data_IF_853270583631
#
_entry.id   IF_853270583631
#
_cell.length_a   1.000
_cell.length_b   1.000
_cell.length_c   1.000
_cell.angle_alpha   90.00
_cell.angle_beta   90.00
_cell.angle_gamma   90.00
#
_symmetry.space_group_name_H-M   'P 1'
#
loop_
_entity.id
_entity.type
_entity.pdbx_description
1 polymer ?
#
# COMPACT_ATOMS: atom_id res chain seq x y z
N UNK A 1 -34.04 17.70 3.10
CA UNK A 1 -32.46 16.91 3.39
C UNK A 1 -31.97 15.63 3.09
N UNK A 2 -31.23 15.53 1.87
CA UNK A 2 -31.06 13.90 1.38
C UNK A 2 -30.34 13.38 2.60
N UNK A 3 -30.48 11.84 3.08
CA UNK A 3 -30.07 11.15 3.61
C UNK A 3 -28.98 10.20 2.29
N UNK A 4 -27.58 10.46 2.62
CA UNK A 4 -26.68 10.16 2.00
C UNK A 4 -26.25 8.20 2.05
N UNK A 5 -26.41 7.64 1.28
CA UNK A 5 -25.71 5.85 1.98
C UNK A 5 -24.50 5.68 0.93
N UNK A 6 -23.53 5.50 1.57
CA UNK A 6 -22.12 4.88 0.40
C UNK A 6 -22.73 3.42 0.56
N UNK A 7 -23.16 3.22 -0.65
CA UNK A 7 -23.17 1.92 -1.38
C UNK A 7 -21.93 1.09 -2.13
N UNK A 8 -21.08 -0.08 -1.59
CA UNK A 8 -20.12 -0.64 -2.32
C UNK A 8 -18.86 0.54 -2.75
N UNK A 9 -18.75 1.27 -1.71
CA UNK A 9 -17.61 2.22 -1.19
C UNK A 9 -16.25 1.53 -0.67
N UNK A 10 -14.62 1.38 -1.20
CA UNK A 10 -14.46 1.25 -1.18
C UNK A 10 -13.23 2.27 0.04
N UNK A 11 -13.22 1.41 1.37
CA UNK A 11 -12.57 2.21 2.13
C UNK A 11 -11.15 2.62 2.69
N UNK A 12 -10.47 3.75 2.30
CA UNK A 12 -9.26 3.67 2.84
C UNK A 12 -8.95 4.34 4.04
N UNK A 13 -8.08 3.63 5.07
CA UNK A 13 -7.82 3.90 6.13
C UNK A 13 -6.73 4.80 6.04
N UNK A 14 -6.43 5.69 6.85
CA UNK A 14 -5.27 6.69 7.52
C UNK A 14 -4.95 6.79 8.77
N UNK A 15 -3.91 6.00 8.64
CA UNK A 15 -3.12 6.83 10.26
C UNK A 15 -1.46 6.87 10.23
N UNK A 16 -1.12 7.31 11.31
CA UNK A 16 0.44 7.95 11.57
C UNK A 16 1.40 6.89 11.94
N UNK A 17 2.33 6.87 11.68
CA UNK A 17 3.48 6.17 12.99
C UNK A 17 4.15 7.07 13.33
N UNK A 18 4.67 7.24 14.91
CA UNK A 18 4.96 8.49 15.45
C UNK A 18 6.90 8.01 14.86
N UNK A 19 7.54 9.14 13.77
CA UNK A 19 8.81 8.36 13.82
C UNK A 19 9.69 8.63 14.76
N UNK A 20 9.66 9.15 15.55
CA UNK A 20 10.36 8.80 16.89
C UNK A 20 10.00 7.62 17.76
N UNK A 21 9.17 6.66 17.67
CA UNK A 21 8.86 5.43 17.76
C UNK A 21 9.36 4.11 17.73
N UNK A 22 10.42 4.45 16.77
CA UNK A 22 11.09 3.07 15.99
C UNK A 22 12.34 3.55 15.24
N UNK A 23 13.16 3.05 15.01
CA UNK A 23 14.79 3.23 14.62
C UNK A 23 14.70 3.49 12.65
N UNK A 24 13.69 4.82 12.56
CA UNK A 24 13.76 5.30 10.99
C UNK A 24 14.90 5.08 10.45
N UNK A 25 16.13 6.14 10.88
CA UNK A 25 17.29 6.52 9.95
C UNK A 25 17.36 5.35 9.60
N UNK A 26 17.89 4.20 10.51
CA UNK A 26 18.63 3.20 10.13
C UNK A 26 17.60 2.19 9.20
N UNK A 27 16.61 2.11 9.14
CA UNK A 27 15.66 1.41 8.78
C UNK A 27 15.46 1.88 6.93
N UNK A 28 16.39 3.46 6.87
CA UNK A 28 16.10 4.33 6.04
C UNK A 28 17.63 3.69 5.12
N UNK A 29 18.11 3.82 5.59
CA UNK A 29 19.59 3.92 5.37
C UNK A 29 20.06 2.68 5.35
N UNK A 30 19.44 0.86 5.75
CA UNK A 30 19.61 -0.37 5.08
C UNK A 30 18.81 -0.60 3.83
N UNK A 31 17.74 0.37 3.78
CA UNK A 31 16.52 0.08 2.32
C UNK A 31 17.55 0.74 1.36
N UNK A 32 18.59 2.09 1.43
CA UNK A 32 19.34 3.07 0.52
C UNK A 32 20.54 1.79 -0.37
N UNK A 33 21.00 1.21 1.22
CA UNK A 33 22.03 0.26 0.87
C UNK A 33 21.39 -0.86 0.10
N UNK A 34 20.03 -1.51 -0.04
CA UNK A 34 19.78 -2.93 -0.74
C UNK A 34 19.77 -2.03 -2.12
N UNK A 35 18.83 -0.80 -2.02
CA UNK A 35 18.65 -0.29 -3.13
C UNK A 35 20.27 0.81 -4.47
N UNK A 36 20.81 0.39 -3.76
CA UNK A 36 21.76 1.08 -4.60
C UNK A 36 22.30 -0.23 -5.10
N UNK A 37 22.25 -1.56 -4.43
CA UNK A 37 22.42 -3.18 -4.68
C UNK A 37 22.08 -3.33 -6.50
N UNK A 38 20.45 -3.17 -5.91
CA UNK A 38 19.75 -3.76 -7.16
C UNK A 38 18.69 -2.43 -7.64
N UNK A 39 18.61 -1.45 -7.78
CA UNK A 39 17.51 0.19 -8.06
C UNK A 39 16.44 -0.65 -9.16
N UNK A 40 17.24 -1.21 -9.81
CA UNK A 40 15.26 -1.78 -10.69
C UNK A 40 15.62 -3.55 -10.55
N UNK A 41 14.53 -3.75 -10.32
CA UNK A 41 14.38 -5.48 -9.91
C UNK A 41 12.47 -5.85 -10.05
N UNK A 42 12.72 -6.64 -10.94
CA UNK A 42 11.66 -6.73 -11.29
C UNK A 42 11.47 -8.57 -11.47
N UNK A 43 11.34 -9.39 -10.26
CA UNK A 43 10.65 -10.47 -10.61
C UNK A 43 9.48 -11.21 -11.15
N UNK A 44 8.68 -10.01 -10.60
CA UNK A 44 7.42 -10.21 -10.65
C UNK A 44 6.71 -10.13 -12.15
N UNK A 45 6.66 -9.23 -12.85
CA UNK A 45 6.64 -8.88 -14.42
C UNK A 45 7.92 -8.49 -14.83
N UNK A 46 8.52 -8.83 -15.83
CA UNK A 46 9.58 -8.77 -16.32
C UNK A 46 9.44 -7.33 -17.46
N UNK A 47 8.37 -6.86 -17.45
CA UNK A 47 8.67 -6.03 -18.21
C UNK A 47 7.36 -4.65 -17.89
N UNK A 48 6.76 -4.93 -16.44
CA UNK A 48 5.63 -3.61 -16.56
C UNK A 48 6.10 -2.85 -15.28
N UNK A 49 6.83 -3.15 -14.29
CA UNK A 49 7.30 -3.00 -13.43
C UNK A 49 8.87 -2.48 -13.53
N UNK A 50 8.55 -1.04 -12.78
CA UNK A 50 10.21 -0.75 -12.66
C UNK A 50 10.46 0.19 -11.26
N UNK A 51 11.20 -0.97 -10.34
CA UNK A 51 10.95 -0.85 -8.94
C UNK A 51 12.07 -1.58 -8.14
N UNK A 52 12.70 -1.28 -7.36
CA UNK A 52 13.28 -1.80 -6.25
C UNK A 52 12.91 -2.44 -5.37
N UNK A 53 12.57 -3.72 -5.22
CA UNK A 53 11.65 -4.35 -4.60
C UNK A 53 12.42 -5.73 -3.78
N UNK A 54 12.00 -5.67 -2.73
CA UNK A 54 12.91 -6.55 -2.03
C UNK A 54 11.75 -7.76 -1.13
N UNK A 55 10.69 -8.07 -1.94
CA UNK A 55 9.60 -9.62 -1.67
C UNK A 55 10.56 -10.80 -1.21
N UNK A 56 11.03 -11.09 -1.98
CA UNK A 56 11.74 -12.68 -2.71
C UNK A 56 13.06 -12.66 -2.85
N UNK A 57 14.00 -12.15 -2.31
CA UNK A 57 15.34 -11.76 -1.80
C UNK A 57 15.34 -11.92 0.08
N UNK A 58 14.97 -12.44 0.72
CA UNK A 58 15.16 -12.91 2.39
C UNK A 58 16.28 -13.87 2.11
N UNK A 59 16.32 -14.25 2.03
CA UNK A 59 17.28 -15.57 1.27
C UNK A 59 18.49 -15.26 -0.08
N UNK A 60 18.84 -13.69 -0.83
CA UNK A 60 19.23 -13.56 -1.54
C UNK A 60 20.55 -12.79 -0.32
N UNK A 61 21.84 -13.39 -0.28
CA UNK A 61 23.20 -12.99 0.60
C UNK A 61 23.51 -12.50 0.06
N UNK A 62 22.98 -11.14 -1.42
CA UNK A 62 23.29 -9.74 -1.74
C UNK A 62 22.51 -8.71 -1.13
N UNK A 63 21.69 -9.21 -0.28
CA UNK A 63 20.80 -8.09 0.66
C UNK A 63 20.93 -8.13 2.15
N UNK A 64 20.94 -6.82 2.42
CA UNK A 64 20.55 -6.77 3.91
C UNK A 64 19.31 -7.40 4.63
N UNK A 65 19.36 -8.33 5.14
CA UNK A 65 18.05 -8.83 5.48
C UNK A 65 17.25 -7.88 6.75
N UNK A 66 16.21 -7.54 6.43
CA UNK A 66 15.30 -6.28 7.67
C UNK A 66 15.12 -7.15 8.71
N UNK A 67 15.88 -7.03 10.03
CA UNK A 67 15.78 -7.68 11.43
C UNK A 67 14.71 -7.14 11.94
N UNK A 68 13.39 -7.17 11.57
CA UNK A 68 12.05 -7.10 12.36
C UNK A 68 11.95 -8.04 13.70
N UNK A 69 13.12 -9.00 14.32
CA UNK A 69 12.65 -9.55 15.66
C UNK A 69 13.59 -8.96 16.36
N UNK A 70 15.08 -7.90 16.01
CA UNK A 70 15.58 -7.41 16.55
C UNK A 70 16.31 -6.12 16.52
N UNK A 71 16.89 -5.38 15.35
CA UNK A 71 16.93 -4.11 15.18
C UNK A 71 15.89 -3.19 14.88
N UNK A 72 14.44 -3.74 13.95
CA UNK A 72 13.87 -2.79 13.92
C UNK A 72 12.14 -3.46 14.28
N UNK A 73 12.34 -4.33 15.63
CA UNK A 73 11.14 -4.73 16.56
C UNK A 73 10.43 -3.37 16.95
N UNK A 74 10.85 -2.69 16.86
CA UNK A 74 9.69 -1.60 17.41
C UNK A 74 9.13 -0.77 16.09
N UNK A 75 8.66 -0.90 14.92
CA UNK A 75 8.20 -0.53 13.87
C UNK A 75 7.48 -1.65 13.54
N UNK A 76 7.87 -3.35 14.13
CA UNK A 76 6.72 -4.46 14.04
C UNK A 76 5.69 -4.39 15.17
N UNK A 77 6.34 -3.58 15.92
CA UNK A 77 5.19 -3.82 17.20
C UNK A 77 4.27 -2.46 16.92
N UNK A 78 4.67 -1.55 15.65
CA UNK A 78 3.77 -0.58 15.45
C UNK A 78 2.73 -1.33 14.79
N UNK A 79 3.26 -2.17 13.57
CA UNK A 79 2.04 -2.54 12.48
C UNK A 79 1.03 -3.89 12.99
N UNK A 80 2.11 -4.68 14.24
CA UNK A 80 1.03 -5.15 15.27
C UNK A 80 -0.46 -4.45 15.73
N UNK A 81 0.14 -3.15 15.91
CA UNK A 81 -0.91 -2.52 16.86
C UNK A 81 -1.75 -2.27 16.11
N UNK A 82 -1.38 -1.44 15.17
CA UNK A 82 -2.13 -1.58 13.51
C UNK A 82 -3.38 -1.97 13.09
N UNK A 83 -2.52 -3.15 12.59
CA UNK A 83 -3.36 -4.52 12.29
C UNK A 83 -4.44 -4.62 13.26
N UNK A 84 -4.12 -5.07 14.75
CA UNK A 84 -5.63 -5.60 15.56
C UNK A 84 -6.39 -4.32 15.41
N UNK A 85 -5.83 -3.04 15.86
CA UNK A 85 -7.20 -1.70 15.59
C UNK A 85 -7.72 -1.81 14.37
N UNK A 86 -6.83 -1.91 13.31
CA UNK A 86 -7.74 -2.48 11.75
C UNK A 86 -9.58 -3.38 11.97
N UNK A 87 -8.44 -4.68 12.38
CA UNK A 87 -9.17 -5.37 12.47
C UNK A 87 -10.54 -5.71 13.52
N UNK A 88 -10.48 -5.24 14.62
CA UNK A 88 -10.79 -4.46 15.35
C UNK A 88 -12.24 -3.84 15.22
N UNK A 89 -12.22 -2.70 14.03
CA UNK A 89 -13.07 -1.99 14.00
C UNK A 89 -13.84 -3.22 12.69
N UNK A 90 -13.90 -4.13 12.19
CA UNK A 90 -14.69 -4.86 11.45
C UNK A 90 -15.55 -5.59 12.42
N UNK A 91 -16.95 -5.95 11.81
CA UNK A 91 -17.89 -6.83 12.56
C UNK A 91 -17.99 -7.73 11.95
N UNK A 92 -17.03 -8.81 12.40
CA UNK A 92 -17.78 -10.58 11.91
C UNK A 92 -18.65 -11.27 12.91
N UNK A 93 -19.05 -12.50 12.48
CA UNK A 93 -20.22 -13.30 12.85
C UNK A 93 -19.63 -14.11 13.60
N UNK A 94 -18.36 -14.24 13.68
CA UNK A 94 -17.68 -15.67 14.20
C UNK A 94 -16.33 -14.57 14.83
N UNK A 95 -15.80 -15.88 15.47
CA UNK A 95 -14.40 -15.45 15.92
C UNK A 95 -13.66 -15.85 14.96
N UNK A 96 -12.36 -15.14 14.38
CA UNK A 96 -11.72 -15.00 13.79
C UNK A 96 -10.39 -14.89 14.48
N UNK A 97 -8.93 -15.53 13.76
CA UNK A 97 -7.75 -14.98 14.19
C UNK A 97 -7.15 -13.99 13.08
N UNK A 98 -6.50 -13.25 13.38
CA UNK A 98 -5.43 -12.28 12.33
C UNK A 98 -4.19 -12.30 12.31
N UNK A 99 -3.81 -12.08 11.07
CA UNK A 99 -2.22 -12.20 10.86
C UNK A 99 -1.64 -11.39 10.06
N UNK A 100 -0.62 -11.09 10.20
CA UNK A 100 0.44 -10.05 8.92
C UNK A 100 1.22 -10.49 8.58
N UNK A 101 1.54 -9.63 7.28
CA UNK A 101 3.08 -10.35 6.67
C UNK A 101 3.31 -8.81 5.83
N UNK A 102 5.04 -8.67 6.30
CA UNK A 102 5.50 -7.86 5.80
C UNK A 102 5.72 -7.99 4.23
N UNK A 103 4.70 -7.79 3.08
CA UNK A 103 4.85 -8.51 1.88
C UNK A 103 6.06 -7.80 1.30
N UNK A 104 6.36 -6.32 0.93
CA UNK A 104 7.39 -5.91 0.26
C UNK A 104 8.07 -4.96 1.63
N UNK A 105 9.34 -4.20 0.80
CA UNK A 105 9.96 -3.28 1.03
C UNK A 105 10.24 -2.48 -0.26
N UNK A 106 9.39 -1.50 -0.47
CA UNK A 106 9.85 -1.00 -2.18
C UNK A 106 10.83 0.30 -2.15
N UNK A 107 11.84 0.76 -3.08
CA UNK A 107 12.26 1.67 -3.21
C UNK A 107 11.85 2.59 -4.66
N UNK A 108 11.48 3.44 -4.84
CA UNK A 108 11.12 4.42 -6.77
C UNK A 108 12.07 5.40 -6.66
N UNK A 109 12.22 5.85 -7.54
CA UNK A 109 13.53 7.17 -8.02
C UNK A 109 12.61 7.96 -9.22
N UNK A 110 13.10 8.50 -10.14
CA UNK A 110 12.40 8.99 -10.87
C UNK A 110 12.27 8.26 -12.12
N UNK A 111 11.10 7.91 -13.03
CA UNK A 111 11.19 7.38 -14.48
C UNK A 111 10.48 5.80 -13.59
N UNK A 112 11.01 5.39 -12.17
CA UNK A 112 10.52 4.07 -11.55
C UNK A 112 9.06 3.69 -11.51
N UNK A 113 8.22 2.58 -11.40
CA UNK A 113 6.83 2.52 -11.39
C UNK A 113 6.72 1.52 -11.24
N UNK A 114 4.81 1.09 -10.81
CA UNK A 114 5.01 -0.45 -10.45
C UNK A 114 3.22 -0.53 -11.04
N UNK A 115 3.01 -1.48 -12.06
CA UNK A 115 1.54 -1.65 -12.73
C UNK A 115 0.43 -1.82 -11.60
N UNK A 116 -0.62 -1.86 -12.48
CA UNK A 116 -1.98 -1.91 -11.69
C UNK A 116 -1.93 -3.57 -11.18
N UNK A 117 -1.91 -3.67 -9.69
CA UNK A 117 -2.21 -5.12 -8.89
C UNK A 117 -3.31 -5.00 -8.10
N UNK A 118 -3.35 -6.11 -7.15
CA UNK A 118 -4.10 -6.33 -6.19
C UNK A 118 -3.46 -7.42 -5.69
N UNK A 119 -3.87 -7.54 -4.08
CA UNK A 119 -3.00 -8.36 -2.93
C UNK A 119 -3.74 -9.49 -2.70
N UNK A 120 -5.16 -9.92 -3.55
CA UNK A 120 -6.03 -11.18 -3.02
C UNK A 120 -5.45 -12.32 -3.39
N UNK A 121 -4.57 -12.92 -2.12
CA UNK A 121 -4.10 -14.13 -1.76
C UNK A 121 -5.35 -15.40 -1.07
N UNK A 122 -5.34 -16.64 -1.77
CA UNK A 122 -5.96 -17.35 -0.52
C UNK A 122 -5.01 -18.49 -0.37
N UNK A 123 -4.77 -18.41 0.80
CA UNK A 123 -4.18 -19.96 1.34
C UNK A 123 -4.82 -20.86 2.00
N UNK A 124 -5.30 -22.03 2.26
CA UNK A 124 -6.02 -22.77 2.64
C UNK A 124 -7.50 -21.85 3.12
N UNK A 125 -7.31 -21.87 4.62
CA UNK A 125 -8.28 -21.24 5.33
C UNK A 125 -8.24 -19.58 5.27
N UNK A 126 -6.91 -19.55 5.20
CA UNK A 126 -6.63 -17.94 5.63
C UNK A 126 -6.66 -17.12 3.90
N UNK A 127 -7.50 -16.08 4.38
CA UNK A 127 -7.75 -14.88 3.32
C UNK A 127 -6.81 -13.44 3.76
N UNK A 128 -6.47 -12.85 2.62
CA UNK A 128 -5.79 -11.64 2.93
C UNK A 128 -6.76 -10.74 2.64
N UNK A 129 -7.56 -10.24 3.17
CA UNK A 129 -8.77 -9.36 3.60
C UNK A 129 -8.47 -7.88 3.25
N UNK A 130 -7.22 -7.33 3.85
CA UNK A 130 -6.52 -5.86 3.43
C UNK A 130 -5.20 -5.96 3.13
N UNK A 131 -4.54 -4.69 2.15
CA UNK A 131 -3.40 -4.20 2.18
C UNK A 131 -2.76 -2.65 2.71
N UNK A 132 -1.35 -2.76 4.04
CA UNK A 132 -1.54 -1.48 3.99
C UNK A 132 -0.26 -1.19 3.25
N UNK A 133 0.19 0.42 3.25
CA UNK A 133 1.11 0.66 2.96
C UNK A 133 1.45 2.05 3.63
N UNK A 134 2.93 1.85 4.25
CA UNK A 134 3.20 2.98 5.08
C UNK A 134 4.64 3.47 4.35
N UNK A 135 4.05 4.67 4.41
CA UNK A 135 4.91 5.94 3.51
C UNK A 135 6.24 6.41 4.15
N UNK A 136 7.52 5.64 4.38
CA UNK A 136 8.45 5.50 5.23
C UNK A 136 9.21 7.12 5.19
N UNK A 137 9.05 6.87 3.18
CA UNK A 137 9.96 8.19 2.90
C UNK A 137 9.25 8.81 2.25
N UNK A 138 8.50 9.83 1.87
CA UNK A 138 7.59 10.26 1.12
C UNK A 138 7.72 12.25 1.10
N UNK A 139 8.02 12.56 0.01
CA UNK A 139 8.72 14.05 -0.27
C UNK A 139 8.52 14.34 -0.92
N UNK A 140 8.15 16.04 -1.24
CA UNK A 140 7.63 16.34 -2.65
C UNK A 140 8.42 16.32 -4.03
N UNK A 141 7.61 16.15 -4.60
CA UNK A 141 7.64 15.47 -5.92
C UNK A 141 7.65 13.80 -6.31
N UNK A 142 6.98 13.82 -4.70
CA UNK A 142 6.89 11.28 -4.57
C UNK A 142 5.20 11.54 -5.14
N UNK A 143 5.29 10.84 -5.77
CA UNK A 143 4.07 10.43 -6.48
C UNK A 143 3.42 9.27 -5.35
N UNK A 144 2.30 9.40 -5.02
CA UNK A 144 1.51 8.25 -4.26
C UNK A 144 0.89 6.83 -4.84
N UNK A 145 0.49 5.86 -4.61
CA UNK A 145 0.04 4.87 -4.70
C UNK A 145 -1.87 5.79 -5.42
N UNK A 146 -2.16 5.22 -6.54
CA UNK A 146 -3.35 5.52 -7.25
C UNK A 146 -3.83 4.35 -7.27
N UNK A 147 -5.21 4.53 -6.60
CA UNK A 147 -6.40 3.25 -6.82
C UNK A 147 -7.02 3.17 -7.75
N UNK A 148 -7.48 2.07 -8.95
CA UNK A 148 -8.33 2.19 -9.72
C UNK A 148 -9.61 1.45 -8.81
N UNK A 149 -10.82 2.64 -9.62
CA UNK A 149 -12.18 2.09 -9.17
C UNK A 149 -12.49 0.61 -9.83
N UNK A 150 -12.85 -0.23 -8.55
CA UNK A 150 -13.53 -1.53 -9.01
C UNK A 150 -14.62 -1.46 -9.88
N UNK A 151 -15.22 -0.72 -10.55
CA UNK A 151 -16.07 -0.38 -11.39
C UNK A 151 -15.95 0.45 -12.52
N UNK A 152 -14.60 0.46 -12.89
CA UNK A 152 -13.60 0.46 -14.32
C UNK A 152 -14.10 0.35 -15.49
N UNK A 153 -14.94 -1.08 -15.52
CA UNK A 153 -15.84 -1.29 -16.54
C UNK A 153 -16.93 -0.91 -16.80
N UNK A 154 -17.65 -0.24 -16.19
CA UNK A 154 -19.00 0.71 -16.07
C UNK A 154 -18.48 2.01 -16.84
N UNK A 155 -17.37 2.35 -16.22
CA UNK A 155 -17.22 3.71 -16.47
C UNK A 155 -16.60 4.06 -17.94
N UNK A 156 -16.15 3.06 -18.57
CA UNK A 156 -15.27 3.57 -19.73
C UNK A 156 -16.41 3.55 -20.67
N UNK A 157 -17.91 4.24 -20.67
CA UNK A 157 -18.65 4.16 -21.31
C UNK A 157 -19.06 6.21 -21.55
N UNK A 158 -19.47 6.71 -22.24
CA UNK A 158 -19.50 8.08 -22.32
C UNK A 158 -19.63 9.21 -21.15
N UNK A 159 -20.53 8.55 -20.08
CA UNK A 159 -20.37 9.48 -19.17
C UNK A 159 -19.01 9.80 -18.19
N UNK A 160 -18.15 8.86 -18.72
CA UNK A 160 -17.01 9.53 -17.72
C UNK A 160 -16.51 10.62 -17.94
N UNK A 161 -16.48 11.07 -19.32
CA UNK A 161 -15.78 12.02 -20.09
C UNK A 161 -16.56 13.75 -19.65
N UNK A 162 -17.52 13.33 -19.15
CA UNK A 162 -18.72 14.59 -18.82
C UNK A 162 -18.15 14.81 -17.07
N UNK A 163 -18.26 13.84 -16.65
CA UNK A 163 -18.20 13.92 -14.81
C UNK A 163 -16.57 14.13 -15.28
N UNK A 164 -15.49 13.70 -15.27
CA UNK A 164 -14.93 14.41 -15.60
C UNK A 164 -14.01 16.06 -15.96
N UNK A 165 -14.89 16.32 -16.75
CA UNK A 165 -14.75 17.90 -17.21
C UNK A 165 -15.69 18.77 -15.72
N UNK A 166 -16.24 18.10 -15.45
CA UNK A 166 -17.25 19.17 -14.21
C UNK A 166 -17.40 18.93 -12.84
N UNK A 167 -16.79 17.80 -12.57
CA UNK A 167 -16.48 17.11 -11.05
C UNK A 167 -15.15 17.56 -10.62
N UNK A 168 -15.23 18.43 -9.32
CA UNK A 168 -13.82 18.14 -8.87
C UNK A 168 -12.60 17.37 -8.64
N UNK A 169 -11.61 16.40 -8.77
CA UNK A 169 -11.07 15.11 -8.52
C UNK A 169 -9.76 15.33 -6.76
N UNK A 170 -10.21 16.44 -6.93
CA UNK A 170 -9.59 16.32 -5.53
C UNK A 170 -10.18 16.17 -4.29
N UNK A 171 -12.09 16.17 -4.33
CA UNK A 171 -12.79 15.57 -2.90
C UNK A 171 -12.81 14.20 -3.03
N UNK A 172 -12.41 13.76 -1.84
CA UNK A 172 -12.82 12.45 -1.90
C UNK A 172 -14.07 11.02 -2.66
N UNK A 173 -15.57 12.62 -2.21
CA UNK A 173 -16.57 12.55 -2.48
C UNK A 173 -17.00 11.82 -3.58
N UNK A 174 -15.83 12.74 -4.48
CA UNK A 174 -16.17 12.53 -6.39
C UNK A 174 -15.60 11.47 -6.74
N UNK A 175 -14.87 10.23 -5.84
CA UNK A 175 -13.81 9.30 -6.17
C UNK A 175 -14.57 8.15 -6.97
N UNK A 176 -16.36 8.28 -6.43
CA UNK A 176 -16.64 7.01 -7.09
C UNK A 176 -16.84 7.48 -8.47
N UNK A 177 -16.32 8.68 -9.60
CA UNK A 177 -16.70 8.99 -10.49
C UNK A 177 -15.39 9.00 -11.76
N UNK A 178 -14.07 8.68 -10.95
CA UNK A 178 -13.18 8.87 -11.51
C UNK A 178 -12.65 7.34 -11.39
N UNK A 179 -12.01 6.73 -12.58
CA UNK A 179 -11.54 5.34 -13.21
C UNK A 179 -10.22 5.34 -11.96
N UNK A 180 -9.67 6.41 -11.51
CA UNK A 180 -7.84 6.70 -10.99
C UNK A 180 -8.26 7.39 -9.37
N UNK A 181 -8.04 7.01 -8.87
CA UNK A 181 -7.85 8.17 -7.52
C UNK A 181 -6.55 8.20 -6.64
N UNK A 182 -6.22 9.28 -6.44
CA UNK A 182 -4.82 9.35 -5.07
C UNK A 182 -5.24 10.12 -4.51
N UNK A 183 -4.68 9.81 -3.22
CA UNK A 183 -5.04 10.47 -1.62
C UNK A 183 -3.65 11.28 -1.97
N UNK A 184 -4.27 12.54 -1.14
CA UNK A 184 -2.72 13.17 -0.57
C UNK A 184 -1.98 12.67 0.48
N UNK A 185 -0.83 12.38 0.08
CA UNK A 185 0.24 11.38 1.28
C UNK A 185 1.31 11.92 1.93
N UNK A 186 0.98 11.98 3.20
CA UNK A 186 2.27 12.44 3.78
C UNK A 186 3.27 11.54 4.21
N UNK A 187 4.78 11.76 4.66
CA UNK A 187 5.42 10.90 5.17
C UNK A 187 5.00 10.03 6.79
N UNK A 188 5.47 9.11 6.72
CA UNK A 188 4.96 8.24 8.51
C UNK A 188 3.72 8.28 8.29
N UNK A 189 2.74 8.17 7.09
CA UNK A 189 1.46 7.50 6.77
C UNK A 189 1.27 6.21 6.45
N UNK A 190 0.51 5.28 7.36
CA UNK A 190 0.15 3.96 6.09
C UNK A 190 -1.10 4.56 5.94
N UNK A 191 -1.38 3.82 5.06
CA UNK A 191 -2.79 3.57 4.22
C UNK A 191 -3.21 1.98 3.86
N UNK A 192 -4.23 1.82 4.95
CA UNK A 192 -4.91 0.63 4.95
C UNK A 192 -6.17 0.29 3.65
N UNK A 193 -6.38 -0.29 2.63
CA UNK A 193 -6.98 -0.57 2.04
C UNK A 193 -7.48 -1.92 1.54
N UNK A 194 -8.77 -2.61 1.57
CA UNK A 194 -9.43 -4.02 0.92
C UNK A 194 -7.83 -4.37 0.55
N UNK A 195 -8.09 -5.70 -0.11
CA UNK A 195 -6.64 -6.52 -0.87
C UNK A 195 -7.26 -6.77 -2.22
N UNK A 196 -8.56 -6.63 -2.62
CA UNK A 196 -9.28 -6.60 -3.83
C UNK A 196 -8.89 -5.04 -4.64
N UNK A 197 -8.86 -3.99 -3.63
CA UNK A 197 -8.97 -2.18 -4.37
C UNK A 197 -7.12 -2.31 -5.19
N UNK A 198 -7.50 -2.59 -6.84
CA UNK A 198 -6.25 -2.53 -7.66
C UNK A 198 -5.76 -1.45 -7.60
N UNK A 199 -4.09 -1.04 -7.57
CA UNK A 199 -3.65 -0.12 -7.62
C UNK A 199 -2.02 -0.11 -7.91
N UNK A 200 -1.82 1.01 -8.15
CA UNK A 200 0.06 1.23 -8.95
C UNK A 200 0.52 2.22 -8.41
N UNK A 201 1.85 2.27 -9.07
CA UNK A 201 2.68 3.51 -8.42
C UNK A 201 3.04 4.13 -9.97
N UNK A 202 2.36 5.76 -10.18
CA UNK A 202 2.66 5.70 -11.10
C UNK A 202 4.27 6.07 -11.35
N UNK A 203 4.67 6.75 -12.60
CA UNK A 203 6.14 7.26 -13.09
C UNK A 203 6.67 7.84 -12.16
N UNK A 204 7.30 7.90 -11.14
CA UNK A 204 7.93 9.07 -10.22
C UNK A 204 8.57 9.97 -11.22
N UNK A 205 8.85 11.37 -10.59
CA UNK A 205 9.06 12.21 -11.05
C UNK A 205 10.69 13.08 -10.01
N UNK A 206 10.63 12.38 -9.11
CA UNK A 206 11.64 13.26 -8.13
C UNK A 206 12.84 12.14 -8.52
N UNK A 207 14.52 11.92 -8.24
CA UNK A 207 15.63 11.46 -7.91
C UNK A 207 15.70 10.86 -6.77
N UNK A 208 14.87 11.67 -5.62
CA UNK A 208 15.03 10.91 -4.26
C UNK A 208 14.24 10.01 -3.90
N UNK A 209 14.96 9.20 -3.27
CA UNK A 209 14.48 7.66 -2.71
C UNK A 209 12.99 7.47 -2.33
N UNK A 210 11.96 7.82 -3.32
CA UNK A 210 10.61 7.05 -2.16
C UNK A 210 10.37 5.61 -1.53
N UNK A 211 10.30 5.52 -0.50
CA UNK A 211 10.20 4.32 0.31
C UNK A 211 9.12 3.99 0.85
N UNK A 212 8.56 2.60 0.39
CA UNK A 212 7.34 1.87 1.34
C UNK A 212 7.33 0.87 1.87
N UNK A 213 6.38 0.43 2.93
CA UNK A 213 6.79 -1.01 3.82
C UNK A 213 5.44 -1.22 3.36
N UNK A 214 5.05 -2.61 2.44
CA UNK A 214 3.75 -2.75 2.40
C UNK A 214 3.47 -4.28 2.81
N UNK A 215 2.84 -4.10 4.09
CA UNK A 215 1.81 -5.18 4.53
C UNK A 215 0.58 -5.92 4.30
N UNK A 216 0.56 -7.23 4.37
CA UNK A 216 -0.95 -7.55 4.05
C UNK A 216 -1.58 -8.07 5.34
N UNK A 217 -2.85 -8.01 5.47
CA UNK A 217 -3.57 -8.00 6.61
C UNK A 217 -4.04 -9.77 6.34
N UNK A 218 -4.24 -10.57 6.67
CA UNK A 218 -5.15 -11.59 6.65
C UNK A 218 -5.88 -12.48 8.13
N UNK A 219 -6.53 -13.10 7.66
CA UNK A 219 -7.99 -13.39 8.46
C UNK A 219 -8.41 -14.78 8.30
N UNK A 220 -8.35 -15.52 8.98
CA UNK A 220 -9.14 -16.78 8.94
C UNK A 220 -10.10 -17.53 10.46
N UNK A 221 -10.68 -18.31 10.29
CA UNK A 221 -11.89 -18.51 10.81
C UNK A 221 -11.11 -19.27 12.25
N UNK A 222 -11.32 -19.37 13.69
CA UNK A 222 -10.63 -19.70 14.79
C UNK A 222 -11.64 -20.90 14.91
N UNK A 223 -11.10 -22.07 15.13
CA UNK A 223 -11.56 -23.15 15.47
C UNK A 223 -12.19 -23.35 17.36
#
# INVERSE_FOLDING_TARGET
MFKKHNLFSSPVYVTTIDPTSYEKDEFIKAVERNYDKSPSRNKWDNNNSDIHHNHDDFDNPLFEKYDFEGMFKSLKDQYVNIVKEYVMQMHFDKAVSCGWTIANVTGMKEAQFMMPHAHMEFDGDKTTIASAVHYLRYKEGHLSTSFQTPLAVIYDLSTYKTYRKVLDATYPENSSYFTNYYLDVKEDEIHIFPSYLKHYVPRQKSDELRITVVVNIDVWETE
#
